data_IF_585707182571
#
_entry.id   IF_585707182571
#
_cell.length_a   1.000
_cell.length_b   1.000
_cell.length_c   1.000
_cell.angle_alpha   90.00
_cell.angle_beta   90.00
_cell.angle_gamma   90.00
#
_symmetry.space_group_name_H-M   'P 1'
#
loop_
_entity.id
_entity.type
_entity.pdbx_description
1 polymer ?
#
# COMPACT_ATOMS: atom_id res chain seq x y z
N UNK A 1 -6.31 15.32 -15.51
CA UNK A 1 -5.41 15.20 -15.96
C UNK A 1 -3.84 14.74 -14.91
N UNK A 2 -2.48 13.79 -15.63
CA UNK A 2 -2.05 13.34 -14.88
C UNK A 2 -0.34 13.55 -14.96
N UNK A 3 1.06 13.15 -14.61
CA UNK A 3 1.93 13.32 -14.80
C UNK A 3 2.18 11.73 -15.39
N UNK A 4 2.44 11.98 -16.31
CA UNK A 4 2.91 10.31 -17.06
C UNK A 4 4.34 10.29 -17.71
N UNK A 5 5.23 9.27 -17.43
CA UNK A 5 6.79 9.18 -18.27
C UNK A 5 7.00 7.87 -18.48
N UNK A 6 7.81 7.47 -19.07
CA UNK A 6 8.85 6.07 -18.87
C UNK A 6 9.99 6.42 -19.39
N UNK A 7 10.34 8.16 -19.01
CA UNK A 7 11.74 8.75 -19.01
C UNK A 7 12.01 8.67 -17.31
N UNK A 8 13.36 9.70 -16.86
CA UNK A 8 13.22 9.68 -15.54
C UNK A 8 12.98 11.24 -14.95
N UNK A 9 11.72 10.90 -13.84
CA UNK A 9 11.29 12.15 -12.97
C UNK A 9 12.64 11.97 -11.94
N UNK A 10 12.64 13.09 -11.09
CA UNK A 10 13.57 13.64 -9.86
C UNK A 10 12.49 14.49 -9.45
N UNK A 11 12.20 14.70 -8.63
CA UNK A 11 11.08 15.18 -7.46
C UNK A 11 11.73 15.40 -6.35
N UNK A 12 12.82 16.20 -5.83
CA UNK A 12 13.90 16.28 -4.51
C UNK A 12 13.26 17.56 -3.58
N UNK A 13 12.05 17.38 -2.77
CA UNK A 13 12.15 18.33 -1.77
C UNK A 13 13.08 18.39 -0.65
N UNK A 14 12.92 19.30 0.57
CA UNK A 14 13.51 19.26 1.55
C UNK A 14 11.97 18.99 2.66
N UNK A 15 12.34 19.03 3.78
CA UNK A 15 11.64 18.39 5.06
C UNK A 15 10.93 20.05 5.20
N UNK A 16 11.31 21.50 4.98
CA UNK A 16 11.37 22.42 4.99
C UNK A 16 10.29 22.93 4.30
N UNK A 17 10.78 22.24 2.64
CA UNK A 17 10.44 22.89 1.94
C UNK A 17 9.86 21.83 0.61
N UNK A 18 9.01 20.92 1.35
CA UNK A 18 8.72 20.12 -0.03
C UNK A 18 7.75 20.56 -1.06
N UNK A 19 8.12 19.52 -2.24
CA UNK A 19 7.46 19.57 -2.99
C UNK A 19 5.52 19.42 -3.07
N UNK A 20 4.77 20.59 -3.79
CA UNK A 20 3.40 20.17 -3.68
C UNK A 20 3.04 20.04 -5.02
N UNK A 21 2.67 18.48 -4.75
CA UNK A 21 1.56 18.09 -6.25
C UNK A 21 0.44 18.18 -6.09
N UNK A 22 -0.10 19.37 -6.66
CA UNK A 22 -1.81 19.17 -7.05
C UNK A 22 -2.39 19.56 -7.76
N UNK A 23 -4.29 19.46 -7.92
CA UNK A 23 -5.00 19.70 -9.11
C UNK A 23 -6.25 19.54 -8.67
N UNK A 24 -7.17 20.28 -9.74
CA UNK A 24 -8.38 19.80 -9.35
C UNK A 24 -9.22 18.80 -9.86
N UNK A 25 -10.35 18.81 -9.12
CA UNK A 25 -10.70 17.30 -9.28
C UNK A 25 -10.79 16.01 -10.58
N UNK A 26 -10.49 15.43 -10.38
CA UNK A 26 -10.08 13.86 -11.28
C UNK A 26 -8.33 13.93 -11.66
N UNK A 27 -7.94 14.80 -11.17
CA UNK A 27 -6.22 14.76 -11.92
C UNK A 27 -5.79 13.45 -10.87
N UNK A 28 -4.84 12.34 -12.01
CA UNK A 28 -4.58 11.53 -11.75
C UNK A 28 -2.98 10.73 -11.12
N UNK A 29 -2.74 12.09 -10.02
CA UNK A 29 -1.77 11.90 -9.42
C UNK A 29 0.06 11.26 -10.67
N UNK A 30 1.00 10.88 -10.11
CA UNK A 30 2.10 10.59 -10.55
C UNK A 30 1.75 8.89 -11.18
N UNK A 31 1.87 8.70 -12.85
CA UNK A 31 2.17 7.69 -13.57
C UNK A 31 3.73 7.26 -14.33
N UNK A 32 4.28 6.36 -13.43
CA UNK A 32 5.76 6.04 -14.13
C UNK A 32 5.31 4.39 -14.95
N UNK A 33 5.29 4.30 -16.07
CA UNK A 33 5.64 3.43 -16.80
C UNK A 33 6.73 2.46 -16.79
N UNK A 34 6.35 1.78 -17.63
CA UNK A 34 7.16 0.37 -17.16
C UNK A 34 8.68 1.22 -18.11
N UNK A 35 9.80 0.86 -17.38
CA UNK A 35 11.26 1.12 -17.56
C UNK A 35 11.40 2.90 -16.95
N UNK A 36 10.41 2.98 -16.95
CA UNK A 36 10.70 4.32 -16.48
C UNK A 36 11.35 4.23 -15.08
N UNK A 37 12.08 5.73 -14.64
CA UNK A 37 12.31 6.04 -13.22
C UNK A 37 11.73 6.86 -12.52
N UNK A 38 11.56 6.71 -11.20
CA UNK A 38 11.36 8.21 -10.18
C UNK A 38 12.18 7.76 -9.01
N UNK A 39 12.73 9.07 -8.66
CA UNK A 39 13.17 9.03 -7.35
C UNK A 39 12.31 10.01 -6.90
N UNK A 40 11.86 10.08 -5.87
CA UNK A 40 10.97 11.08 -5.27
C UNK A 40 11.06 11.14 -3.52
N UNK A 41 11.52 12.54 -3.12
CA UNK A 41 11.72 12.61 -1.56
C UNK A 41 11.21 14.08 -1.44
N UNK A 42 10.25 14.06 0.12
CA UNK A 42 9.90 14.87 0.35
C UNK A 42 8.75 15.64 -0.38
N UNK A 43 7.58 14.91 -0.87
CA UNK A 43 7.03 15.20 -2.15
C UNK A 43 5.50 14.92 -1.47
N UNK A 44 4.70 16.25 -1.39
CA UNK A 44 3.51 15.92 -0.95
C UNK A 44 2.13 15.99 -2.29
N UNK A 45 1.32 14.78 -2.44
CA UNK A 45 0.55 14.92 -3.24
C UNK A 45 -1.06 14.50 -2.64
N UNK A 46 -1.83 15.90 -3.14
CA UNK A 46 -2.94 16.36 -2.51
C UNK A 46 -4.30 16.11 -3.98
N UNK A 47 -5.24 15.16 -3.40
CA UNK A 47 -6.23 15.04 -3.81
C UNK A 47 -6.58 14.21 -5.75
N UNK A 48 -5.59 13.44 -5.51
CA UNK A 48 -4.88 12.91 -6.89
C UNK A 48 -6.35 12.01 -6.70
N UNK A 49 -6.85 10.90 -7.63
CA UNK A 49 -7.56 9.61 -8.01
C UNK A 49 -7.14 8.68 -7.59
N UNK A 50 -5.50 8.34 -7.96
CA UNK A 50 -4.64 7.83 -7.69
C UNK A 50 -3.21 8.52 -7.21
N UNK A 51 -2.54 8.42 -5.92
CA UNK A 51 -1.40 9.23 -6.03
C UNK A 51 -0.12 9.15 -6.53
N UNK A 52 0.29 7.41 -5.92
CA UNK A 52 1.17 7.24 -6.85
C UNK A 52 1.04 5.59 -7.75
N UNK A 53 1.28 5.90 -8.82
CA UNK A 53 0.86 4.19 -9.59
C UNK A 53 2.35 3.81 -9.96
N UNK A 54 2.79 2.87 -9.74
CA UNK A 54 4.03 2.48 -9.73
C UNK A 54 3.87 1.05 -10.58
N UNK A 55 4.32 1.61 -12.11
CA UNK A 55 4.11 0.65 -13.30
C UNK A 55 5.46 0.44 -13.56
N UNK A 56 6.10 0.47 -12.77
CA UNK A 56 7.77 0.19 -12.76
C UNK A 56 8.64 -0.53 -11.97
N UNK A 57 9.68 -1.19 -12.22
CA UNK A 57 10.63 -1.81 -10.76
C UNK A 57 11.44 -0.75 -10.17
N UNK A 58 11.68 0.94 -11.37
CA UNK A 58 12.90 1.62 -10.76
C UNK A 58 12.23 3.29 -10.16
N UNK A 59 11.49 2.61 -8.85
CA UNK A 59 11.10 3.81 -7.86
C UNK A 59 11.66 3.63 -6.64
N UNK A 60 12.12 4.59 -6.24
CA UNK A 60 13.02 5.35 -4.88
C UNK A 60 11.91 6.38 -4.19
N UNK A 61 11.36 6.25 -3.29
CA UNK A 61 10.44 7.31 -2.41
C UNK A 61 10.94 7.26 -1.20
N UNK A 62 10.73 8.43 -0.60
CA UNK A 62 11.64 9.23 0.63
C UNK A 62 10.36 9.67 1.38
N UNK A 63 9.85 9.98 2.82
CA UNK A 63 9.20 10.89 3.03
C UNK A 63 8.08 11.72 2.16
N UNK A 64 7.31 10.90 1.62
CA UNK A 64 6.36 11.31 0.84
C UNK A 64 5.09 11.22 1.73
N UNK A 65 3.93 12.28 1.43
CA UNK A 65 2.47 12.33 1.98
C UNK A 65 1.39 12.61 0.87
N UNK A 66 0.47 11.42 0.71
CA UNK A 66 -0.42 11.36 -0.21
C UNK A 66 -1.47 11.34 0.55
N UNK A 67 -2.71 12.32 0.35
CA UNK A 67 -3.33 13.12 1.15
C UNK A 67 -4.80 13.03 0.30
N UNK A 68 -6.03 12.67 0.90
CA UNK A 68 -7.28 12.38 0.34
C UNK A 68 -7.36 12.14 -1.05
N UNK A 69 -6.69 10.93 -1.72
CA UNK A 69 -6.63 10.10 -2.58
C UNK A 69 -8.20 9.77 -2.96
N UNK A 70 -8.50 9.24 -4.06
CA UNK A 70 -9.97 8.70 -4.50
C UNK A 70 -9.75 7.52 -4.12
N UNK A 71 -9.26 7.02 -4.56
CA UNK A 71 -9.05 5.47 -5.62
C UNK A 71 -7.89 4.53 -4.96
N UNK A 72 -6.95 5.25 -4.89
CA UNK A 72 -6.15 4.91 -4.18
C UNK A 72 -4.69 5.74 -3.52
N UNK A 73 -4.31 5.74 -2.58
CA UNK A 73 -2.96 6.45 -2.19
C UNK A 73 -1.79 6.08 -3.04
N UNK A 74 -1.32 4.63 -3.13
CA UNK A 74 -0.36 3.91 -4.37
C UNK A 74 -1.17 2.98 -4.81
N UNK A 75 -1.40 2.78 -5.94
CA UNK A 75 -1.04 1.76 -6.62
C UNK A 75 0.13 1.08 -7.53
N UNK A 76 0.25 -0.50 -7.26
CA UNK A 76 1.19 -1.62 -7.45
C UNK A 76 0.86 -1.80 -8.67
N UNK A 77 1.53 -2.15 -9.58
CA UNK A 77 1.00 -3.25 -10.49
C UNK A 77 1.75 -4.13 -11.09
N UNK A 78 1.38 -5.17 -11.49
CA UNK A 78 2.39 -6.49 -12.02
C UNK A 78 3.94 -6.22 -12.59
N UNK A 79 4.00 -4.93 -13.04
CA UNK A 79 5.46 -4.31 -13.34
C UNK A 79 6.23 -3.63 -13.04
N UNK A 80 5.91 -3.57 -11.06
CA UNK A 80 6.52 -3.35 -10.45
C UNK A 80 7.45 -3.94 -10.10
N UNK A 81 8.67 -3.39 -9.01
CA UNK A 81 9.58 -4.73 -8.89
C UNK A 81 8.57 -5.46 -7.30
N UNK A 82 9.62 -6.69 -6.68
CA UNK A 82 9.19 -7.19 -5.72
C UNK A 82 9.11 -6.45 -4.50
N UNK A 83 10.12 -5.66 -4.63
CA UNK A 83 10.31 -4.97 -2.99
C UNK A 83 10.10 -3.42 -3.19
N UNK A 84 8.81 -3.38 -2.37
CA UNK A 84 8.27 -1.62 -2.78
C UNK A 84 8.71 -1.23 -1.54
N UNK A 85 9.66 -0.43 -0.73
CA UNK A 85 9.95 0.63 -0.16
C UNK A 85 9.60 1.85 -0.10
N UNK A 86 8.40 2.34 0.53
CA UNK A 86 7.90 3.96 0.82
C UNK A 86 8.77 4.61 1.47
N UNK A 87 9.46 4.01 1.83
CA UNK A 87 10.36 5.33 2.39
C UNK A 87 9.84 6.18 3.65
N UNK A 88 9.14 5.74 4.67
CA UNK A 88 8.20 6.26 5.60
C UNK A 88 7.20 7.36 4.86
N UNK A 89 6.75 6.57 3.51
CA UNK A 89 5.47 7.57 3.14
C UNK A 89 4.60 7.25 4.11
N UNK A 90 3.24 8.81 4.27
CA UNK A 90 2.16 8.31 4.79
C UNK A 90 1.24 9.02 4.34
N UNK A 91 0.54 8.01 3.99
CA UNK A 91 -1.53 8.14 3.33
C UNK A 91 -2.05 8.57 4.38
N UNK A 92 -3.10 9.73 3.69
CA UNK A 92 -4.03 10.30 4.60
C UNK A 92 -5.30 10.25 4.33
N UNK A 93 -6.41 9.80 4.64
CA UNK A 93 -7.86 9.79 4.02
C UNK A 93 -8.06 9.48 2.89
N UNK A 94 -7.15 8.40 2.88
CA UNK A 94 -7.31 7.61 1.31
C UNK A 94 -8.66 7.53 1.31
N UNK A 95 -9.87 7.70 0.30
CA UNK A 95 -11.26 7.25 0.04
C UNK A 95 -11.58 6.03 0.08
N UNK A 96 -10.75 5.28 -1.20
CA UNK A 96 -10.28 3.40 -1.22
C UNK A 96 -9.81 3.39 -0.40
N UNK A 97 -8.47 2.69 -0.86
CA UNK A 97 -7.06 2.14 0.08
C UNK A 97 -6.33 2.76 -0.25
N UNK A 98 -5.08 2.27 1.14
CA UNK A 98 -4.45 3.35 0.96
C UNK A 98 -3.10 3.07 0.01
N UNK A 99 -3.16 1.54 0.15
CA UNK A 99 -2.18 0.86 -0.92
C UNK A 99 -3.24 -0.08 -1.42
N UNK A 100 -3.60 0.03 -3.10
CA UNK A 100 -3.66 -0.82 -3.62
C UNK A 100 -2.24 -1.75 -4.44
N UNK A 101 -2.67 -3.26 -4.44
CA UNK A 101 -1.57 -4.04 -5.29
C UNK A 101 -2.63 -5.14 -6.19
N UNK A 102 -1.91 -4.94 -7.11
CA UNK A 102 -2.99 -5.89 -8.82
C UNK A 102 -2.43 -7.01 -8.36
N UNK A 103 -3.63 -7.85 -9.25
CA UNK A 103 -3.15 -9.28 -9.83
C UNK A 103 -1.87 -9.40 -9.55
N UNK A 104 -0.88 -10.21 -9.52
CA UNK A 104 -0.09 -10.26 -9.48
C UNK A 104 0.97 -11.72 -9.30
N UNK A 105 1.70 -12.45 -10.11
CA UNK A 105 1.86 -14.00 -10.44
C UNK A 105 3.20 -14.04 -9.76
N UNK A 106 3.87 -13.25 -9.05
CA UNK A 106 5.04 -13.65 -8.13
C UNK A 106 5.32 -12.51 -6.51
N UNK A 107 6.06 -12.85 -5.61
CA UNK A 107 6.25 -12.93 -4.38
C UNK A 107 6.31 -11.20 -4.53
N UNK A 108 5.79 -10.32 -3.39
CA UNK A 108 5.60 -9.11 -3.34
C UNK A 108 6.05 -8.41 -1.90
N UNK A 109 6.98 -7.36 -1.49
CA UNK A 109 7.35 -7.01 -0.39
C UNK A 109 7.26 -5.67 -0.09
N UNK A 110 6.01 -5.31 0.52
CA UNK A 110 5.71 -3.74 0.64
C UNK A 110 6.38 -3.47 2.49
N UNK A 111 6.68 -2.09 2.47
CA UNK A 111 7.81 -1.73 3.41
C UNK A 111 7.76 0.21 3.73
N UNK A 112 7.81 0.38 5.00
CA UNK A 112 7.80 1.60 5.43
C UNK A 112 6.99 2.84 4.99
N UNK A 113 5.60 2.10 5.62
CA UNK A 113 4.46 3.16 5.09
C UNK A 113 3.42 3.49 6.95
N UNK A 114 3.07 4.95 6.62
CA UNK A 114 2.13 4.40 7.54
C UNK A 114 0.79 4.89 6.60
N UNK A 115 -0.15 4.40 6.89
CA UNK A 115 -1.65 4.96 7.15
C UNK A 115 -2.67 5.02 7.66
N UNK A 116 -3.23 6.29 7.49
CA UNK A 116 -4.04 6.84 8.13
C UNK A 116 -5.61 7.40 8.05
N UNK A 117 -6.76 7.38 8.93
CA UNK A 117 -7.90 7.68 8.52
C UNK A 117 -8.27 7.52 7.26
N UNK A 118 -8.31 6.69 6.71
CA UNK A 118 -8.54 6.16 5.43
C UNK A 118 -9.88 5.61 5.29
N UNK A 119 -11.03 5.54 4.09
CA UNK A 119 -11.97 5.08 4.17
C UNK A 119 -12.22 3.77 3.69
N UNK A 120 -11.19 3.47 2.69
CA UNK A 120 -10.93 1.93 2.22
C UNK A 120 -10.05 1.41 3.30
N UNK A 121 -9.79 -0.08 2.63
CA UNK A 121 -8.71 -0.57 3.25
C UNK A 121 -7.49 -0.34 3.54
N UNK A 122 -6.82 -0.29 4.38
CA UNK A 122 -5.06 -0.03 4.42
C UNK A 122 -4.23 -0.12 3.40
N UNK A 123 -4.12 -1.62 3.15
CA UNK A 123 -3.64 -2.45 2.05
C UNK A 123 -4.30 -3.30 1.52
N UNK A 124 -5.01 -3.26 0.42
CA UNK A 124 -5.81 -4.70 -0.31
C UNK A 124 -4.83 -5.47 -0.89
N UNK A 125 -4.80 -6.28 -1.43
CA UNK A 125 -4.46 -6.99 -2.64
C UNK A 125 -5.42 -8.02 -3.12
N UNK A 126 -5.49 -7.29 -4.59
CA UNK A 126 -6.48 -8.20 -5.39
C UNK A 126 -5.48 -9.47 -5.77
N UNK A 127 -5.39 -10.52 -4.83
CA UNK A 127 -5.35 -11.93 -5.38
C UNK A 127 -3.83 -12.09 -5.46
N UNK A 128 -3.31 -11.49 -4.54
CA UNK A 128 -1.53 -12.64 -4.52
C UNK A 128 -1.22 -13.64 -4.61
N UNK A 129 0.15 -13.97 -5.03
CA UNK A 129 0.52 -15.45 -5.10
C UNK A 129 1.69 -15.63 -4.25
N UNK A 130 2.72 -16.55 -4.41
CA UNK A 130 3.79 -17.27 -3.99
C UNK A 130 3.96 -15.76 -2.32
N UNK A 131 4.68 -15.61 -2.04
CA UNK A 131 5.12 -14.55 -1.11
C UNK A 131 4.23 -13.46 -0.95
N UNK A 132 3.95 -12.96 0.10
CA UNK A 132 3.61 -11.62 0.79
C UNK A 132 4.12 -11.10 1.82
N UNK A 133 5.42 -10.29 1.95
CA UNK A 133 5.68 -9.72 3.07
C UNK A 133 5.38 -8.41 3.07
N UNK A 134 4.73 -8.01 4.83
CA UNK A 134 5.17 -6.76 5.02
C UNK A 134 5.85 -5.82 6.35
N UNK A 135 6.31 -5.52 6.14
CA UNK A 135 7.53 -4.57 6.97
C UNK A 135 7.32 -3.57 7.65
N UNK A 136 7.48 -2.62 8.87
CA UNK A 136 7.16 -1.50 9.32
C UNK A 136 6.21 -0.74 9.12
N UNK A 137 4.85 -1.54 9.04
CA UNK A 137 3.95 -1.03 8.15
C UNK A 137 2.58 -0.56 9.29
N UNK A 138 2.20 1.19 9.38
CA UNK A 138 1.63 1.19 10.34
C UNK A 138 -0.11 1.62 10.22
N UNK A 139 -1.38 0.75 10.43
CA UNK A 139 -2.30 1.01 9.95
C UNK A 139 -3.44 1.56 10.88
N UNK A 140 -4.13 2.94 10.75
CA UNK A 140 -4.83 3.56 11.72
C UNK A 140 -6.01 3.40 11.79
N UNK A 141 -7.05 3.70 12.47
CA UNK A 141 -8.46 3.91 11.75
C UNK A 141 -8.97 4.15 10.42
N UNK A 142 -8.86 2.61 9.24
CA UNK A 142 -9.05 2.61 8.52
C UNK A 142 -10.97 2.04 8.35
N UNK A 143 -11.00 1.98 7.67
CA UNK A 143 -12.86 1.68 7.42
C UNK A 143 -13.62 0.02 7.23
N UNK A 144 -12.46 -0.62 6.15
CA UNK A 144 -12.70 -1.88 5.66
C UNK A 144 -11.81 -2.64 6.06
N UNK A 145 -10.70 -3.36 5.74
CA UNK A 145 -9.53 -3.73 6.46
C UNK A 145 -8.10 -3.15 6.81
N UNK A 146 -7.61 -3.07 7.94
CA UNK A 146 -6.29 -2.39 8.08
C UNK A 146 -5.70 -2.93 6.93
N UNK A 147 -5.62 -4.31 6.97
CA UNK A 147 -4.51 -5.19 5.48
C UNK A 147 -5.47 -6.05 5.12
N UNK A 148 -5.48 -6.28 4.02
CA UNK A 148 -6.50 -7.56 3.33
C UNK A 148 -6.17 -8.62 2.23
N UNK A 149 -5.47 -9.48 2.48
CA UNK A 149 -5.34 -10.52 1.99
C UNK A 149 -6.00 -12.03 1.76
N UNK A 150 -6.18 -11.74 -0.27
CA UNK A 150 -7.23 -12.98 -0.44
C UNK A 150 -6.59 -13.40 -1.65
N UNK A 151 -6.13 -14.79 -1.69
CA UNK A 151 -5.92 -15.80 -2.65
C UNK A 151 -6.43 -15.27 -3.92
N UNK A 152 -5.83 -15.88 -4.91
CA UNK A 152 -6.38 -15.77 -5.96
C UNK A 152 -6.35 -17.78 -5.96
N UNK A 153 -7.58 -18.36 -6.40
CA UNK A 153 -7.82 -19.38 -6.33
C UNK A 153 -7.39 -20.69 -7.03
N UNK A 154 -6.54 -19.66 -8.23
CA UNK A 154 -5.78 -20.73 -9.66
C UNK A 154 -4.25 -20.94 -9.19
N UNK A 155 -3.68 -20.17 -8.16
CA UNK A 155 -2.41 -20.06 -7.55
C UNK A 155 -1.97 -19.58 -6.13
N UNK A 156 -2.20 -20.61 -5.02
CA UNK A 156 -2.09 -20.35 -3.67
C UNK A 156 -1.49 -19.11 -3.59
N UNK A 157 -1.01 -18.65 -2.20
CA UNK A 157 -0.15 -18.12 -1.02
C UNK A 157 0.83 -18.97 -0.99
N UNK A 158 2.03 -19.04 -1.30
CA UNK A 158 3.00 -19.34 -0.01
C UNK A 158 3.50 -19.24 0.93
N UNK A 159 3.54 -17.86 1.43
CA UNK A 159 4.05 -17.47 3.05
C UNK A 159 3.38 -16.22 2.81
N UNK A 160 3.11 -15.59 4.19
CA UNK A 160 2.44 -14.66 4.49
C UNK A 160 3.62 -13.98 5.44
N UNK A 161 4.01 -12.65 5.59
CA UNK A 161 4.90 -12.15 6.48
C UNK A 161 4.42 -11.25 7.11
N UNK A 162 4.41 -10.83 8.14
CA UNK A 162 3.79 -9.45 8.95
C UNK A 162 4.95 -9.23 9.49
N UNK A 163 5.71 -8.31 9.56
CA UNK A 163 7.07 -7.69 10.94
C UNK A 163 6.87 -6.77 11.01
N UNK A 164 6.90 -6.35 12.68
CA UNK A 164 6.86 -4.69 12.99
C UNK A 164 5.40 -3.87 12.45
N UNK A 165 4.69 -4.76 12.09
CA UNK A 165 3.15 -4.22 12.00
C UNK A 165 2.05 -3.49 13.01
N UNK A 166 1.76 -2.19 12.75
CA UNK A 166 1.25 -1.85 14.02
C UNK A 166 -0.43 -1.23 13.40
N UNK A 167 -1.59 -2.12 13.96
CA UNK A 167 -2.59 -1.85 13.17
C UNK A 167 -3.48 -1.54 14.75
N UNK A 168 -3.87 -0.19 14.91
CA UNK A 168 -4.07 0.61 15.78
C UNK A 168 -5.80 1.02 15.79
N UNK A 169 -6.66 1.20 16.69
CA UNK A 169 -7.90 2.64 16.76
C UNK A 169 -8.65 1.82 15.36
N UNK A 170 -8.76 0.43 15.13
CA UNK A 170 -9.63 -0.49 13.98
C UNK A 170 -10.93 -0.15 14.63
N UNK A 171 -11.64 0.92 14.81
CA UNK A 171 -12.92 1.17 14.94
C UNK A 171 -14.72 0.84 14.12
N UNK A 172 -14.12 0.54 12.92
CA UNK A 172 -14.91 0.05 12.08
C UNK A 172 -14.94 -0.64 10.88
N UNK A 173 -14.88 -1.20 9.89
CA UNK A 173 -14.68 -2.18 8.99
C UNK A 173 -15.29 -3.41 9.45
N UNK A 174 -14.34 -4.53 9.00
CA UNK A 174 -14.51 -5.52 9.18
C UNK A 174 -13.04 -6.77 10.49
N UNK A 175 -12.36 -6.25 10.09
CA UNK A 175 -10.95 -6.74 10.80
C UNK A 175 -9.89 -5.87 10.52
N UNK A 176 -8.81 -6.19 11.40
CA UNK A 176 -7.47 -5.47 11.56
C UNK A 176 -6.84 -5.77 10.06
N UNK A 177 -6.24 -7.44 10.21
CA UNK A 177 -6.19 -8.06 8.98
C UNK A 177 -6.61 -9.59 9.17
N UNK A 178 -7.21 -9.20 7.69
CA UNK A 178 -7.63 -10.53 7.03
C UNK A 178 -6.99 -11.45 6.32
N UNK A 179 -6.21 -12.66 6.63
CA UNK A 179 -5.54 -13.66 5.67
C UNK A 179 -6.62 -14.81 5.25
N UNK A 180 -7.03 -14.76 3.66
CA UNK A 180 -7.70 -15.99 2.86
C UNK A 180 -7.13 -16.52 2.13
N UNK A 181 -7.10 -18.07 2.08
CA UNK A 181 -5.42 -18.73 1.71
C UNK A 181 -6.69 -20.47 1.50
N UNK A 182 -6.70 -20.71 0.46
CA UNK A 182 -6.62 -22.43 0.14
C UNK A 182 -5.48 -23.18 0.40
N UNK A 183 -4.56 -22.69 0.82
CA UNK A 183 -3.09 -23.50 1.14
C UNK A 183 -2.28 -21.92 1.35
N UNK A 184 -0.93 -22.20 2.54
CA UNK A 184 -0.19 -21.40 2.59
C UNK A 184 0.58 -22.34 3.36
N UNK A 185 2.46 -22.38 3.32
CA UNK A 185 3.44 -23.54 4.05
C UNK A 185 3.78 -22.41 4.87
N UNK A 186 3.45 -20.94 5.44
CA UNK A 186 3.46 -20.31 6.34
C UNK A 186 3.07 -19.35 6.64
N UNK A 187 2.28 -18.94 7.92
CA UNK A 187 2.03 -17.43 7.97
C UNK A 187 2.78 -17.58 9.23
N UNK A 188 3.23 -16.00 9.73
CA UNK A 188 4.31 -15.24 10.42
C UNK A 188 3.90 -13.62 10.39
N UNK A 189 3.46 -13.70 11.94
CA UNK A 189 3.24 -12.19 12.75
C UNK A 189 4.08 -11.70 13.55
N UNK A 190 5.67 -11.42 13.13
CA UNK A 190 6.49 -11.09 14.22
C UNK A 190 6.28 -9.87 14.94
N UNK A 191 6.70 -9.22 15.84
CA UNK A 191 7.27 -7.81 16.73
C UNK A 191 6.00 -6.83 16.15
N UNK A 192 4.55 -7.60 15.92
CA UNK A 192 3.53 -6.92 15.43
C UNK A 192 2.68 -5.97 16.47
N UNK A 193 1.74 -5.05 16.67
CA UNK A 193 0.97 -4.60 18.31
C UNK A 193 -0.27 -4.36 17.15
N UNK A 194 -1.39 -4.75 18.00
CA UNK A 194 -2.78 -4.94 17.44
C UNK A 194 -3.29 -4.39 19.16
N UNK A 195 -3.37 -3.05 18.97
CA UNK A 195 -4.05 -2.22 20.05
C UNK A 195 -5.00 -1.12 19.66
N UNK A 196 -6.31 -1.13 20.83
CA UNK A 196 -7.43 0.07 20.36
C UNK A 196 -8.54 -0.93 19.42
N UNK A 197 -8.61 -2.17 18.67
CA UNK A 197 -9.35 -2.09 17.85
C UNK A 197 -10.75 -2.51 18.45
N UNK A 198 -11.92 -2.44 17.96
CA UNK A 198 -13.55 -2.79 18.48
C UNK A 198 -13.57 -3.96 17.32
N UNK A 199 -12.85 -3.85 16.24
CA UNK A 199 -12.86 -5.48 14.96
C UNK A 199 -11.58 -6.08 15.66
N UNK A 200 -12.71 -7.79 15.01
CA UNK A 200 -11.21 -8.79 15.02
C UNK A 200 -9.71 -8.41 14.79
N UNK A 201 -8.62 -7.78 15.38
CA UNK A 201 -7.53 -7.72 15.22
C UNK A 201 -6.48 -8.36 14.09
N UNK A 202 -6.84 -9.50 13.96
CA UNK A 202 -6.49 -10.85 13.15
C UNK A 202 -7.60 -11.85 12.73
N UNK A 203 -7.48 -12.15 11.77
CA UNK A 203 -8.17 -12.79 10.90
C UNK A 203 -7.03 -14.38 9.98
N UNK A 204 -7.04 -15.58 10.42
CA UNK A 204 -6.46 -16.34 9.72
C UNK A 204 -7.02 -17.45 8.67
N UNK A 205 -8.09 -17.16 8.01
CA UNK A 205 -8.69 -18.49 7.38
C UNK A 205 -7.98 -19.06 6.31
N UNK A 206 -7.34 -20.32 6.45
CA UNK A 206 -7.33 -21.05 5.76
C UNK A 206 -8.07 -22.47 5.09
N UNK A 207 -8.25 -22.57 4.39
CA UNK A 207 -9.80 -23.59 3.73
C UNK A 207 -9.12 -24.32 2.85
N UNK A 208 -9.13 -26.11 3.39
CA UNK A 208 -8.63 -26.88 2.79
C UNK A 208 -10.22 -27.86 1.84
#
# INVERSE_FOLDING_TARGET
>A
MKIIFAGKLYLNGTATEPIRLFGKSTWRGIVIKPGGTLVLSNTAIEGASIGLWIDSEKVAVENATIVDSVVHGVEITANSGPDIDLGNTEILRARGSGIGVDERRTSIAISNVAIRDGWGSGIDFLSPTHDVSLENVLVSNGSSYAIHIVEFPAAPLRSVKIRNVTVIDQHRGHAGVLITSGWAEEVSVDGSTFTGNTVPSLIVAIEV
#
